data_IF_058746537735
#
_entry.id   IF_058746537735
#
_cell.length_a   1.000
_cell.length_b   1.000
_cell.length_c   1.000
_cell.angle_alpha   90.00
_cell.angle_beta   90.00
_cell.angle_gamma   90.00
#
_symmetry.space_group_name_H-M   'P 1'
#
loop_
_entity.id
_entity.type
_entity.pdbx_description
1 polymer ?
#
# COMPACT_ATOMS: atom_id res chain seq x y z
N UNK A 1 8.68 -4.06 8.37
CA UNK A 1 8.56 -4.61 10.01
C UNK A 1 7.84 -2.83 10.59
N UNK A 2 8.33 -2.15 10.73
CA UNK A 2 7.80 -0.78 11.32
C UNK A 2 6.46 -0.20 11.04
N UNK A 3 6.15 -0.61 10.19
CA UNK A 3 5.11 0.31 9.54
C UNK A 3 3.66 -1.13 9.52
N UNK A 4 4.26 -2.47 9.52
CA UNK A 4 3.32 -2.72 10.57
C UNK A 4 2.71 -2.84 11.82
N UNK A 5 3.83 -2.87 12.48
CA UNK A 5 3.25 -2.98 14.33
C UNK A 5 2.68 -1.32 14.52
N UNK A 6 2.88 -0.61 13.42
CA UNK A 6 2.22 0.59 14.07
C UNK A 6 0.89 0.77 13.59
N UNK A 7 0.63 -0.08 12.41
CA UNK A 7 -0.94 -0.03 11.56
C UNK A 7 -1.66 -1.03 12.38
N UNK A 8 -1.36 -2.33 12.59
CA UNK A 8 -1.80 -3.38 13.47
C UNK A 8 -2.63 -2.93 14.57
N UNK A 9 -1.80 -2.28 15.30
CA UNK A 9 -2.64 -1.95 16.84
C UNK A 9 -4.21 -0.84 16.85
N UNK A 10 -3.86 0.01 15.34
CA UNK A 10 -4.82 0.75 15.05
C UNK A 10 -5.94 0.45 14.47
N UNK A 11 -5.71 -0.53 13.55
CA UNK A 11 -6.84 -0.92 13.15
C UNK A 11 -7.43 -1.72 14.08
N UNK A 12 -7.07 -2.79 14.81
CA UNK A 12 -7.59 -3.52 15.78
C UNK A 12 -8.44 -2.85 16.73
N UNK A 13 -7.87 -1.28 17.01
CA UNK A 13 -8.86 -0.50 18.00
C UNK A 13 -10.12 0.19 17.22
N UNK A 14 -9.79 0.51 15.83
CA UNK A 14 -10.24 0.42 14.95
C UNK A 14 -11.73 -0.37 14.58
N UNK A 15 -11.91 -1.52 15.05
CA UNK A 15 -12.98 -2.38 15.02
C UNK A 15 -13.01 -3.66 14.04
N UNK A 16 -11.31 -3.11 13.47
CA UNK A 16 -11.21 -4.16 12.17
C UNK A 16 -11.00 -5.62 12.99
N UNK A 17 -10.83 -6.85 12.42
CA UNK A 17 -10.58 -8.51 13.02
C UNK A 17 -9.37 -8.32 12.87
N UNK A 18 -8.28 -8.91 13.62
CA UNK A 18 -7.19 -8.86 13.93
C UNK A 18 -6.34 -9.72 12.75
N UNK A 19 -6.77 -10.57 12.41
CA UNK A 19 -6.49 -11.47 11.21
C UNK A 19 -6.13 -10.96 10.15
N UNK A 20 -7.41 -10.49 9.49
CA UNK A 20 -7.25 -9.41 8.17
C UNK A 20 -6.27 -8.00 8.66
N UNK A 21 -6.33 -7.15 9.50
CA UNK A 21 -5.16 -6.40 9.92
C UNK A 21 -3.81 -6.94 9.32
N UNK A 22 -3.51 -7.94 10.57
CA UNK A 22 -2.24 -8.48 9.74
C UNK A 22 -1.95 -8.72 8.65
N UNK A 23 -2.54 -9.83 7.78
CA UNK A 23 -2.85 -10.15 6.45
C UNK A 23 -3.14 -8.79 5.92
N UNK A 24 -3.22 -7.63 5.93
CA UNK A 24 -3.34 -6.53 5.02
C UNK A 24 -2.04 -5.73 5.00
N UNK A 25 -1.27 -5.65 5.76
CA UNK A 25 -0.16 -4.92 6.68
C UNK A 25 0.60 -6.04 5.81
N UNK A 26 0.90 -7.34 6.28
CA UNK A 26 1.85 -8.49 4.99
C UNK A 26 1.91 -7.92 3.79
N UNK A 27 0.46 -8.50 3.32
CA UNK A 27 0.21 -8.29 1.55
C UNK A 27 0.88 -6.89 1.28
N UNK A 28 0.94 -5.60 2.45
CA UNK A 28 1.08 -4.47 1.51
C UNK A 28 2.69 -4.45 1.49
N UNK A 29 3.14 -5.19 2.37
CA UNK A 29 4.81 -5.33 2.62
C UNK A 29 5.12 -5.95 1.04
N UNK A 30 4.12 -6.81 0.77
CA UNK A 30 4.95 -7.82 -0.65
C UNK A 30 4.76 -6.95 -2.23
N UNK A 31 3.35 -6.14 -2.13
CA UNK A 31 3.32 -4.94 -3.12
C UNK A 31 4.26 -4.42 -3.36
N UNK A 32 5.13 -3.91 -2.23
CA UNK A 32 6.00 -2.68 -2.04
C UNK A 32 7.69 -3.39 -2.65
N UNK A 33 7.62 -4.52 -3.24
CA UNK A 33 8.96 -5.89 -3.64
C UNK A 33 8.65 -5.76 -4.56
N UNK A 34 7.27 -5.68 -5.21
CA UNK A 34 6.62 -5.33 -7.03
C UNK A 34 6.75 -4.43 -7.36
N UNK A 35 6.41 -2.90 -7.26
CA UNK A 35 6.88 -1.94 -8.24
C UNK A 35 8.38 -1.33 -7.84
N UNK A 36 9.25 -1.18 -9.00
CA UNK A 36 10.30 -1.63 -8.72
C UNK A 36 10.96 -0.15 -8.14
N UNK A 37 12.84 -0.12 -8.22
CA UNK A 37 13.55 -1.48 -8.58
C UNK A 37 13.74 -2.42 -7.93
N UNK A 38 13.38 -3.83 -8.86
CA UNK A 38 13.35 -5.12 -7.84
C UNK A 38 14.52 -6.14 -9.01
N UNK A 39 15.55 -6.78 -8.42
CA UNK A 39 16.03 -7.91 -9.24
C UNK A 39 15.37 -8.78 -9.94
N UNK A 40 14.31 -9.21 -9.72
CA UNK A 40 13.33 -10.09 -10.49
C UNK A 40 12.96 -9.12 -11.73
N UNK A 41 12.64 -7.56 -12.00
CA UNK A 41 12.72 -7.65 -13.21
C UNK A 41 13.86 -7.36 -14.17
N UNK A 42 15.10 -7.45 -13.40
CA UNK A 42 16.43 -7.27 -14.50
C UNK A 42 16.57 -8.85 -14.75
N UNK A 43 16.56 -9.61 -13.86
CA UNK A 43 16.46 -11.30 -14.22
C UNK A 43 15.81 -11.65 -15.37
N UNK A 44 14.40 -10.95 -15.44
CA UNK A 44 13.55 -11.42 -16.40
C UNK A 44 13.40 -10.61 -17.73
N UNK A 45 14.32 -9.23 -17.76
CA UNK A 45 14.81 -8.63 -18.80
C UNK A 45 15.83 -9.47 -19.41
N UNK A 46 17.09 -9.62 -18.74
CA UNK A 46 17.57 -10.44 -19.39
C UNK A 46 17.75 -12.25 -19.55
N UNK A 47 16.92 -12.92 -19.14
CA UNK A 47 16.65 -14.02 -19.61
C UNK A 47 15.48 -13.77 -21.15
N UNK A 48 14.76 -12.88 -21.27
CA UNK A 48 14.08 -12.51 -22.23
C UNK A 48 14.83 -11.77 -23.62
N UNK A 49 15.86 -11.24 -23.04
CA UNK A 49 16.84 -10.96 -24.60
C UNK A 49 16.25 -9.16 -24.32
N UNK A 50 14.76 -8.49 -23.73
CA UNK A 50 14.18 -7.46 -24.03
C UNK A 50 15.06 -6.30 -23.39
N UNK A 51 15.07 -5.37 -23.75
CA UNK A 51 15.07 -3.92 -23.28
C UNK A 51 14.52 -3.66 -21.56
N UNK A 52 14.88 -3.34 -20.57
CA UNK A 52 15.05 -3.42 -19.08
C UNK A 52 14.35 -2.32 -19.23
N UNK A 53 14.44 -1.14 -19.88
CA UNK A 53 13.66 0.27 -20.04
C UNK A 53 12.36 0.00 -20.38
N UNK A 54 11.61 -1.18 -21.09
CA UNK A 54 10.51 -0.97 -21.50
C UNK A 54 9.85 -2.44 -20.53
N UNK A 55 10.46 -2.88 -20.14
CA UNK A 55 9.82 -3.80 -18.93
C UNK A 55 9.62 -2.68 -17.51
N UNK A 56 10.51 -2.16 -17.51
CA UNK A 56 10.42 -0.99 -16.27
C UNK A 56 8.72 -0.12 -16.44
N UNK A 57 8.60 0.53 -17.42
CA UNK A 57 7.50 1.25 -18.24
C UNK A 57 6.17 0.00 -18.19
N UNK A 58 6.23 -1.25 -18.77
CA UNK A 58 5.55 -1.89 -19.05
C UNK A 58 4.93 -2.57 -16.94
N UNK A 59 6.06 -2.84 -16.01
CA UNK A 59 5.67 -2.73 -14.93
C UNK A 59 4.68 -1.93 -13.98
N UNK A 60 5.17 -0.76 -14.74
CA UNK A 60 3.79 0.15 -13.99
C UNK A 60 2.59 -0.18 -14.13
N UNK A 61 1.88 -0.23 -15.18
CA UNK A 61 0.70 -0.83 -15.55
C UNK A 61 0.21 -2.20 -14.42
N UNK A 62 1.05 -3.22 -14.70
CA UNK A 62 0.73 -4.40 -13.62
C UNK A 62 0.57 -3.89 -12.00
N UNK A 63 1.70 -3.02 -11.61
CA UNK A 63 1.36 -2.46 -10.32
C UNK A 63 0.41 -1.84 -9.87
N UNK A 64 -0.14 -0.76 -11.00
CA UNK A 64 -1.13 -0.09 -10.63
C UNK A 64 -2.32 -0.97 -10.69
N UNK A 65 -2.36 -1.77 -11.47
CA UNK A 65 -3.84 -3.15 -11.18
C UNK A 65 -3.97 -3.38 -9.76
N UNK A 66 -2.07 -3.76 -9.53
CA UNK A 66 -2.67 -4.74 -8.22
C UNK A 66 -3.02 -4.28 -7.08
N UNK A 67 -2.23 -2.61 -6.78
CA UNK A 67 -2.94 -1.46 -5.79
C UNK A 67 -4.29 -1.22 -5.92
N UNK A 68 -4.59 -1.10 -7.33
CA UNK A 68 -6.28 -0.98 -6.97
C UNK A 68 -7.07 -2.21 -6.72
N UNK A 69 -6.69 -3.28 -7.10
CA UNK A 69 -7.54 -5.04 -6.70
C UNK A 69 -7.53 -4.70 -5.19
N UNK A 70 -6.37 -4.41 -4.84
CA UNK A 70 -6.04 -4.56 -2.69
C UNK A 70 -6.88 -3.68 -2.17
N UNK A 71 -6.63 -2.71 -2.87
CA UNK A 71 -7.90 -1.47 -2.71
C UNK A 71 -9.22 -1.83 -2.46
N UNK A 72 -9.77 -2.33 -4.03
CA UNK A 72 -10.86 -3.06 -3.88
C UNK A 72 -11.36 -4.12 -3.21
N UNK A 73 -10.43 -5.13 -2.75
CA UNK A 73 -11.13 -5.92 -1.97
C UNK A 73 -10.86 -5.60 -0.71
N UNK A 74 -10.22 -4.57 -0.56
CA UNK A 74 -9.86 -3.96 1.50
C UNK A 74 -11.47 -3.33 1.20
N UNK A 75 -12.09 -2.63 0.66
CA UNK A 75 -13.02 -2.15 0.61
C UNK A 75 -14.62 -3.09 1.03
N UNK A 76 -14.48 -3.93 -0.33
CA UNK A 76 -15.41 -5.08 -0.10
C UNK A 76 -15.60 -5.60 0.72
N UNK A 77 -14.63 -6.39 1.46
CA UNK A 77 -14.58 -7.11 2.77
C UNK A 77 -15.12 -6.08 3.71
N UNK A 78 -14.58 -5.42 4.34
CA UNK A 78 -15.30 -3.66 4.98
C UNK A 78 -16.42 -3.48 5.13
N UNK A 79 -16.92 -3.53 3.91
CA UNK A 79 -18.53 -3.37 3.35
C UNK A 79 -19.21 -4.24 3.89
N UNK A 80 -18.70 -5.42 3.67
CA UNK A 80 -19.35 -7.02 3.92
C UNK A 80 -19.80 -7.08 5.49
N UNK A 81 -18.14 -6.80 5.99
CA UNK A 81 -18.19 -7.46 7.20
C UNK A 81 -18.88 -6.14 8.29
N UNK A 82 -18.93 -5.16 8.00
CA UNK A 82 -19.82 -3.89 8.58
C UNK A 82 -18.08 -3.63 9.81
N UNK A 83 -17.34 -3.68 9.39
CA UNK A 83 -15.97 -3.30 10.53
C UNK A 83 -15.15 -2.00 10.58
N UNK A 84 -15.62 -1.34 11.29
CA UNK A 84 -14.69 -0.53 12.03
C UNK A 84 -15.11 1.27 10.99
N UNK A 85 -14.64 2.56 11.81
CA UNK A 85 -15.34 3.55 10.80
C UNK A 85 -14.88 4.24 9.32
N UNK A 86 -15.89 3.60 8.32
CA UNK A 86 -14.88 3.74 7.05
C UNK A 86 -15.26 4.98 6.49
N UNK A 87 -13.88 5.14 6.53
CA UNK A 87 -13.59 6.35 5.78
C UNK A 87 -13.79 6.65 4.59
N UNK A 88 -14.75 7.10 3.89
CA UNK A 88 -14.99 7.41 2.67
C UNK A 88 -14.25 7.37 1.65
N UNK A 89 -13.78 6.10 1.01
CA UNK A 89 -13.08 6.66 -0.56
C UNK A 89 -13.19 7.71 -1.17
N UNK A 90 -12.39 8.92 -0.44
CA UNK A 90 -12.44 10.24 -1.06
C UNK A 90 -11.20 10.28 -2.63
N UNK A 91 -10.96 9.95 -3.46
CA UNK A 91 -10.02 9.74 -4.31
C UNK A 91 -9.62 11.49 -4.37
N UNK A 92 -9.94 12.13 -3.63
CA UNK A 92 -9.40 13.87 -3.54
C UNK A 92 -8.31 13.70 -2.24
N UNK A 93 -9.27 13.09 -1.93
CA UNK A 93 -8.21 13.18 -0.20
C UNK A 93 -6.78 12.41 -0.71
N UNK A 94 -7.12 11.03 -0.66
CA UNK A 94 -5.83 10.18 -1.04
C UNK A 94 -4.69 11.08 -1.98
N UNK A 95 -4.98 11.62 -3.27
CA UNK A 95 -4.39 12.69 -3.42
C UNK A 95 -3.53 13.79 -3.35
N UNK A 96 -4.47 14.62 -2.56
CA UNK A 96 -4.08 15.62 -1.48
C UNK A 96 -3.18 15.55 -0.26
N UNK A 97 -3.52 14.05 0.42
CA UNK A 97 -2.53 13.80 1.98
C UNK A 97 -1.56 13.13 0.58
N UNK A 98 -1.45 12.64 -0.59
CA UNK A 98 -0.16 12.04 -1.37
C UNK A 98 0.92 13.13 -1.24
N UNK A 99 0.00 14.07 -1.67
CA UNK A 99 0.59 15.36 -2.06
C UNK A 99 1.18 16.26 -1.13
N UNK A 100 0.43 16.31 -0.35
CA UNK A 100 0.85 16.88 1.38
C UNK A 100 1.71 16.18 2.04
N UNK A 101 1.80 15.25 2.11
CA UNK A 101 2.73 14.37 2.91
C UNK A 101 4.44 14.77 2.01
N UNK A 102 4.35 14.63 0.99
CA UNK A 102 5.77 15.35 0.07
C UNK A 102 6.50 16.86 0.58
N UNK A 103 5.26 17.54 1.07
CA UNK A 103 5.35 19.10 1.73
C UNK A 103 5.62 18.87 2.80
N UNK A 104 5.23 17.83 3.77
CA UNK A 104 4.89 18.09 5.09
C UNK A 104 6.56 17.54 5.74
N UNK A 105 7.40 16.42 4.85
CA UNK A 105 8.46 15.61 5.09
C UNK A 105 9.66 16.89 5.57
N UNK A 106 9.65 17.31 6.41
CA UNK A 106 10.87 18.72 7.33
C UNK A 106 10.55 17.60 8.65
N UNK A 107 12.34 17.24 8.49
CA UNK A 107 12.38 16.63 9.93
C UNK A 107 11.60 17.11 11.31
N UNK A 108 11.23 16.36 12.02
CA UNK A 108 11.04 16.51 13.56
C UNK A 108 10.14 17.97 13.87
N UNK A 109 8.50 17.27 14.06
CA UNK A 109 7.79 17.62 15.68
C UNK A 109 6.49 16.16 15.39
N UNK A 110 6.38 16.32 16.68
CA UNK A 110 5.27 16.22 17.39
C UNK A 110 4.07 15.45 16.68
N UNK A 111 3.55 14.39 16.99
CA UNK A 111 2.83 14.02 18.50
C UNK A 111 2.61 12.53 18.95
N UNK A 112 3.51 11.77 19.71
CA UNK A 112 3.57 11.66 21.05
C UNK A 112 2.41 10.87 21.27
N UNK A 113 2.66 9.61 22.10
CA UNK A 113 1.72 8.87 22.90
C UNK A 113 0.97 9.34 24.06
N UNK A 114 -0.35 8.75 23.54
CA UNK A 114 -1.48 8.77 24.60
C UNK A 114 -2.10 7.43 24.44
#
# INVERSE_FOLDING_TARGET
ATIGSMLHPEMVKGGYDERFSAATAAAGGTVGIIIPPSIIFIVYGFLLNLPISELFVAGISPGAMMVGAMMLVAFIICTMNGWGHLIRLEMARVFKTGVGAGRSCSPLASCSPR
#
